data_IF_271127958513
#
_entry.id   IF_271127958513
#
_cell.length_a   1.000
_cell.length_b   1.000
_cell.length_c   1.000
_cell.angle_alpha   90.00
_cell.angle_beta   90.00
_cell.angle_gamma   90.00
#
_symmetry.space_group_name_H-M   'P 1'
#
loop_
_entity.id
_entity.type
_entity.pdbx_description
1 polymer ?
#
# COMPACT_ATOMS: atom_id res chain seq x y z
N UNK A 1 -11.94 27.75 27.30
CA UNK A 1 -12.59 26.85 26.33
C UNK A 1 -11.25 26.33 25.25
N UNK A 2 -10.81 25.65 25.32
CA UNK A 2 -8.99 25.74 24.51
C UNK A 2 -9.59 24.60 23.35
N UNK A 3 -9.75 25.81 22.22
CA UNK A 3 -9.96 24.33 20.64
C UNK A 3 -8.49 24.02 20.41
N UNK A 4 -8.52 22.97 20.66
CA UNK A 4 -6.96 22.50 20.71
C UNK A 4 -7.56 21.51 18.69
N UNK A 5 -6.57 22.54 17.93
CA UNK A 5 -6.61 21.68 16.71
C UNK A 5 -6.51 20.19 16.43
N UNK A 6 -7.10 19.10 15.99
CA UNK A 6 -6.84 18.10 15.85
C UNK A 6 -5.05 17.42 15.43
N UNK A 7 -4.32 17.39 15.71
CA UNK A 7 -3.31 16.67 15.99
C UNK A 7 -2.69 16.44 14.71
N UNK A 8 -4.43 15.34 13.56
CA UNK A 8 -3.52 14.36 12.92
C UNK A 8 -3.27 14.95 11.49
N UNK A 9 -3.62 16.35 11.13
CA UNK A 9 -4.11 17.09 9.78
C UNK A 9 -2.36 17.29 9.55
N UNK A 10 -1.75 18.09 10.51
CA UNK A 10 -0.52 19.21 10.11
C UNK A 10 0.61 18.21 10.10
N UNK A 11 0.59 17.13 11.04
CA UNK A 11 1.44 16.19 11.12
C UNK A 11 1.21 15.19 9.58
N UNK A 12 0.16 14.60 9.11
CA UNK A 12 0.17 13.76 7.86
C UNK A 12 1.00 15.18 6.82
N UNK A 13 0.57 16.36 6.43
CA UNK A 13 1.23 16.93 5.70
C UNK A 13 2.75 17.12 5.55
N UNK A 14 3.40 17.48 6.94
CA UNK A 14 4.34 17.32 7.26
C UNK A 14 5.33 16.42 6.39
N UNK A 15 4.34 14.66 7.10
CA UNK A 15 5.36 13.82 6.58
C UNK A 15 5.39 13.38 5.13
N UNK A 16 4.17 13.83 4.59
CA UNK A 16 4.32 13.78 2.95
C UNK A 16 5.11 14.65 2.44
N UNK A 17 5.49 16.23 2.69
CA UNK A 17 6.32 16.92 2.58
C UNK A 17 7.55 16.47 2.80
N UNK A 18 7.73 15.72 3.74
CA UNK A 18 9.07 15.35 3.95
C UNK A 18 9.62 14.25 3.20
N UNK A 19 8.65 13.05 2.73
CA UNK A 19 8.95 11.97 1.84
C UNK A 19 9.11 12.73 0.28
N UNK A 20 8.60 13.74 0.29
CA UNK A 20 8.60 14.38 -1.49
C UNK A 20 9.63 14.85 -1.83
N UNK A 21 10.58 15.26 -0.31
CA UNK A 21 12.11 16.32 -0.20
C UNK A 21 12.80 15.25 -0.71
N UNK A 22 12.71 14.41 0.38
CA UNK A 22 13.40 12.92 0.58
C UNK A 22 13.28 12.39 -1.42
N UNK A 23 12.37 12.33 -1.88
CA UNK A 23 11.97 11.50 -2.93
C UNK A 23 13.12 12.32 -4.11
N UNK A 24 12.65 13.66 -4.54
CA UNK A 24 13.44 14.83 -5.01
C UNK A 24 14.76 14.80 -4.96
N UNK A 25 15.32 14.38 -3.57
CA UNK A 25 16.90 14.09 -3.28
C UNK A 25 17.64 13.19 -3.88
N UNK A 26 16.64 12.68 -3.94
CA UNK A 26 17.67 10.98 -4.21
C UNK A 26 16.87 10.29 -5.69
N UNK A 27 16.52 11.29 -6.29
CA UNK A 27 16.23 11.06 -8.11
C UNK A 27 17.00 11.40 -8.30
N UNK A 28 17.56 13.33 -7.90
CA UNK A 28 18.61 13.74 -8.70
C UNK A 28 19.83 13.65 -8.36
N UNK A 29 20.15 12.90 -7.26
CA UNK A 29 21.37 12.39 -6.59
C UNK A 29 21.87 11.38 -7.85
N UNK A 30 20.59 10.37 -8.28
CA UNK A 30 21.03 9.02 -8.80
C UNK A 30 20.80 9.56 -10.32
N UNK A 31 20.21 10.53 -10.56
CA UNK A 31 20.39 10.45 -12.10
C UNK A 31 21.60 11.77 -12.18
N UNK A 32 22.13 12.52 -11.12
CA UNK A 32 23.52 13.21 -11.53
C UNK A 32 24.88 12.14 -11.59
N UNK A 33 24.71 10.64 -11.00
CA UNK A 33 26.35 10.27 -10.66
C UNK A 33 25.91 9.15 -12.12
N UNK A 34 24.57 8.75 -12.52
CA UNK A 34 24.85 7.68 -14.00
C UNK A 34 24.98 6.57 -13.41
N UNK A 35 25.97 5.24 -13.96
CA UNK A 35 26.40 4.54 -13.54
C UNK A 35 27.51 4.53 -12.50
N UNK A 36 27.63 5.60 -11.96
CA UNK A 36 29.03 5.97 -11.11
C UNK A 36 28.33 5.16 -9.42
N UNK A 37 27.62 5.22 -9.70
CA UNK A 37 27.14 4.76 -7.79
C UNK A 37 26.78 5.85 -6.86
N UNK A 38 25.88 6.31 -6.19
CA UNK A 38 25.74 7.09 -4.97
C UNK A 38 26.90 7.24 -4.19
N UNK A 39 27.71 8.75 -3.59
CA UNK A 39 28.59 8.75 -3.00
C UNK A 39 28.32 7.46 -1.26
N UNK A 40 29.68 7.15 -0.98
CA UNK A 40 29.88 6.36 0.06
C UNK A 40 28.87 6.46 1.12
N UNK A 41 28.94 8.18 1.49
CA UNK A 41 27.83 8.47 2.85
C UNK A 41 26.27 8.59 2.27
N UNK A 42 25.90 8.63 1.09
CA UNK A 42 24.49 8.59 0.28
C UNK A 42 24.31 7.21 0.39
N UNK A 43 25.06 5.83 -0.42
CA UNK A 43 24.36 4.90 -0.65
C UNK A 43 24.24 4.52 0.81
N UNK A 44 25.29 4.76 2.16
CA UNK A 44 25.02 4.04 3.69
C UNK A 44 24.05 4.77 4.15
N UNK A 45 23.54 5.55 3.94
CA UNK A 45 22.11 6.39 4.66
C UNK A 45 21.16 6.09 3.64
N UNK A 46 20.71 5.55 2.27
CA UNK A 46 20.14 4.79 1.67
C UNK A 46 19.51 3.38 2.35
N UNK A 47 20.78 2.90 2.30
CA UNK A 47 20.75 1.30 2.50
C UNK A 47 20.02 0.99 4.39
N UNK A 48 20.83 2.16 5.06
CA UNK A 48 20.24 2.19 6.34
C UNK A 48 18.69 2.23 6.50
N UNK A 49 17.81 3.20 5.71
CA UNK A 49 16.64 3.78 5.62
C UNK A 49 16.04 2.46 4.72
N UNK A 50 16.31 1.90 3.93
CA UNK A 50 15.73 0.26 3.53
C UNK A 50 15.76 -0.74 3.82
N UNK A 51 17.00 -0.77 5.05
CA UNK A 51 16.61 -2.13 6.34
C UNK A 51 15.92 -1.79 7.04
N UNK A 52 15.13 -0.56 7.27
CA UNK A 52 14.08 -0.26 7.73
C UNK A 52 12.81 -1.14 7.69
N UNK A 53 12.74 -1.03 6.31
CA UNK A 53 11.97 -1.41 5.83
C UNK A 53 11.76 -3.10 5.12
N UNK A 54 12.96 -3.53 5.78
CA UNK A 54 13.51 -5.21 5.23
C UNK A 54 13.96 -5.35 4.03
N UNK A 55 14.29 -4.51 3.40
CA UNK A 55 14.41 -4.68 1.52
C UNK A 55 15.56 -4.96 1.54
N UNK A 56 15.87 -5.42 0.64
CA UNK A 56 17.12 -6.36 -0.31
C UNK A 56 18.24 -5.32 -0.24
N UNK A 57 19.43 -5.44 0.33
CA UNK A 57 20.73 -4.34 0.46
C UNK A 57 21.34 -5.03 -0.51
N UNK A 58 21.25 -6.01 -1.36
CA UNK A 58 22.72 -6.64 -2.08
C UNK A 58 22.70 -6.47 -3.34
N UNK A 59 21.78 -4.94 -3.96
CA UNK A 59 20.96 -4.56 -4.93
C UNK A 59 21.99 -3.23 -5.41
N UNK A 60 21.90 -2.72 -6.57
CA UNK A 60 22.84 -1.55 -7.13
C UNK A 60 21.78 -0.64 -6.01
N UNK A 61 22.32 0.43 -5.67
CA UNK A 61 21.62 1.86 -4.86
C UNK A 61 20.47 2.05 -5.38
N UNK A 62 20.68 2.37 -7.46
CA UNK A 62 19.31 2.77 -7.79
C UNK A 62 18.12 1.86 -7.42
N UNK A 63 18.59 0.78 -7.68
CA UNK A 63 17.27 -0.82 -7.35
C UNK A 63 17.16 -0.55 -5.89
N UNK A 64 17.80 -0.70 -5.03
CA UNK A 64 17.24 -0.31 -3.74
C UNK A 64 16.07 1.19 -3.09
N UNK A 65 16.96 2.00 -3.76
CA UNK A 65 15.94 3.35 -4.10
C UNK A 65 14.52 3.38 -4.72
N UNK A 66 14.65 2.22 -5.85
CA UNK A 66 12.99 2.20 -6.53
C UNK A 66 12.35 1.71 -5.57
N UNK A 67 13.13 0.82 -4.81
CA UNK A 67 12.09 -0.23 -4.25
C UNK A 67 11.88 0.69 -2.73
N UNK A 68 12.65 1.40 -2.07
CA UNK A 68 12.03 2.12 -0.82
C UNK A 68 11.50 3.29 -1.31
N UNK A 69 11.37 4.19 -2.71
CA UNK A 69 10.40 4.98 -3.07
C UNK A 69 9.18 4.50 -3.06
N UNK A 70 9.37 3.18 -4.06
CA UNK A 70 7.62 2.52 -3.81
C UNK A 70 6.84 2.60 -2.74
N UNK A 71 8.01 1.90 -1.57
CA UNK A 71 6.85 1.52 -0.49
C UNK A 71 6.68 3.12 -0.29
N UNK A 72 7.90 4.35 0.12
CA UNK A 72 7.86 5.44 1.03
C UNK A 72 6.04 6.55 0.26
N UNK A 73 5.94 6.48 -1.30
CA UNK A 73 4.90 6.84 -2.12
C UNK A 73 3.69 6.62 -1.13
N UNK A 74 3.65 5.05 -1.25
CA UNK A 74 2.20 4.27 -0.82
C UNK A 74 1.91 4.30 0.05
N UNK A 75 3.07 4.37 1.09
CA UNK A 75 2.48 4.97 2.64
C UNK A 75 2.19 6.07 2.91
N UNK A 76 3.06 6.99 2.35
CA UNK A 76 2.93 8.83 2.72
C UNK A 76 1.07 8.92 2.33
N UNK A 77 0.45 9.62 3.15
CA UNK A 77 -0.57 9.91 3.53
C UNK A 77 -1.32 10.99 2.32
N UNK A 78 -1.69 11.73 1.26
CA UNK A 78 -1.44 11.91 0.42
C UNK A 78 -2.41 13.53 0.72
N UNK A 79 -2.23 14.54 0.85
CA UNK A 79 -2.55 16.06 1.86
C UNK A 79 -4.03 15.55 0.61
N UNK A 80 -5.03 15.83 2.01
CA UNK A 80 -7.02 15.88 1.46
C UNK A 80 -7.06 17.29 0.91
N UNK A 81 -7.26 16.96 -0.54
CA UNK A 81 -7.87 18.13 -0.64
C UNK A 81 -9.49 18.24 -0.31
N UNK A 82 -9.59 19.18 0.68
CA UNK A 82 -10.76 19.59 1.00
C UNK A 82 -11.80 19.33 0.55
N UNK A 83 -12.59 18.14 0.35
CA UNK A 83 -13.92 18.33 0.00
C UNK A 83 -14.31 16.94 0.71
N UNK A 84 -15.67 17.28 1.88
CA UNK A 84 -16.19 16.47 2.28
C UNK A 84 -17.58 16.23 1.99
N UNK A 85 -17.26 14.81 0.87
CA UNK A 85 -18.47 13.88 0.70
C UNK A 85 -18.23 12.88 1.23
N UNK A 86 -18.94 12.31 1.93
CA UNK A 86 -18.56 10.79 2.54
C UNK A 86 -18.60 9.96 1.05
N UNK A 87 -17.54 9.10 1.50
CA UNK A 87 -16.86 7.91 0.22
C UNK A 87 -18.28 7.35 -0.07
N UNK A 88 -18.37 7.23 -1.35
CA UNK A 88 -19.38 6.34 -1.92
C UNK A 88 -19.14 5.13 -1.62
N UNK A 89 -20.24 4.25 -1.59
CA UNK A 89 -20.39 2.55 -1.08
C UNK A 89 -19.48 2.28 -2.09
N UNK A 90 -18.63 1.14 -1.61
CA UNK A 90 -17.97 0.46 -2.75
C UNK A 90 -17.83 -1.39 -2.31
N UNK A 91 -17.75 -2.31 -3.41
CA UNK A 91 -17.97 -3.69 -3.05
C UNK A 91 -16.48 -3.82 -3.02
N UNK A 92 -15.81 -4.07 -1.92
CA UNK A 92 -14.62 -5.02 -1.59
C UNK A 92 -14.63 -6.24 -1.46
N UNK A 93 -13.31 -6.80 -2.15
CA UNK A 93 -13.02 -7.77 -2.35
C UNK A 93 -12.03 -8.23 -1.36
N UNK A 94 -11.90 -8.89 -0.25
CA UNK A 94 -10.79 -8.99 1.45
C UNK A 94 -10.31 -10.65 1.05
N UNK A 95 -9.38 -10.76 0.81
CA UNK A 95 -8.63 -11.81 1.11
C UNK A 95 -7.43 -11.60 2.43
N UNK A 96 -7.34 -12.48 3.20
CA UNK A 96 -7.01 -12.18 4.30
C UNK A 96 -6.93 -13.79 5.20
N UNK A 97 -5.79 -14.37 5.48
CA UNK A 97 -5.74 -15.57 5.21
C UNK A 97 -5.62 -15.97 7.51
N UNK A 98 -5.36 -15.13 7.76
CA UNK A 98 -5.27 -14.56 9.47
C UNK A 98 -7.28 -14.30 9.58
N UNK A 99 -7.80 -15.13 10.74
CA UNK A 99 -8.87 -15.20 10.77
C UNK A 99 -9.40 -13.73 11.62
N UNK A 100 -8.76 -13.64 12.66
CA UNK A 100 -8.97 -12.43 13.28
C UNK A 100 -8.50 -10.90 12.67
N UNK A 101 -7.70 -11.11 12.32
CA UNK A 101 -7.52 -9.75 11.33
C UNK A 101 -8.50 -9.39 10.24
N UNK A 102 -9.26 -10.29 9.10
CA UNK A 102 -9.75 -10.55 8.74
C UNK A 102 -11.27 -10.16 9.12
N UNK A 103 -12.09 -10.59 10.05
CA UNK A 103 -12.57 -10.14 11.02
C UNK A 103 -13.09 -8.68 11.50
N UNK A 104 -11.93 -8.43 12.35
CA UNK A 104 -11.50 -6.91 12.69
C UNK A 104 -12.32 -5.72 11.19
N UNK A 105 -11.39 -6.51 10.36
CA UNK A 105 -11.20 -5.49 8.96
C UNK A 105 -12.28 -5.15 8.15
N UNK A 106 -12.76 -6.50 8.38
CA UNK A 106 -14.69 -6.89 7.96
C UNK A 106 -15.42 -5.94 8.59
N UNK A 107 -15.63 -5.94 9.87
CA UNK A 107 -16.38 -5.17 10.67
C UNK A 107 -15.47 -3.69 10.19
N UNK A 108 -14.81 -3.05 10.46
CA UNK A 108 -14.05 -1.67 10.40
C UNK A 108 -14.96 -1.19 8.55
N UNK A 109 -14.92 -1.77 7.41
CA UNK A 109 -15.19 -1.79 6.36
C UNK A 109 -16.74 -1.98 6.49
N UNK A 110 -17.16 -2.66 6.80
CA UNK A 110 -18.43 -2.27 6.58
C UNK A 110 -19.14 -1.13 7.51
N UNK A 111 -18.67 -1.19 8.67
CA UNK A 111 -19.06 0.33 9.45
C UNK A 111 -18.75 1.42 8.83
N UNK A 112 -17.94 1.34 7.79
CA UNK A 112 -17.68 2.71 6.79
C UNK A 112 -18.81 3.04 5.90
N UNK A 113 -19.60 1.95 6.21
CA UNK A 113 -20.56 1.95 4.53
C UNK A 113 -20.37 0.68 3.41
N UNK A 114 -19.53 0.33 3.30
CA UNK A 114 -18.62 -0.47 2.33
C UNK A 114 -19.18 -2.20 2.13
N UNK A 115 -19.09 -2.30 1.06
CA UNK A 115 -20.02 -3.95 1.31
C UNK A 115 -18.81 -5.01 1.00
N UNK A 116 -18.98 -6.28 1.30
CA UNK A 116 -17.36 -7.22 1.70
C UNK A 116 -17.86 -8.25 0.88
N UNK A 117 -17.34 -8.94 0.10
CA UNK A 117 -16.85 -10.31 -0.64
C UNK A 117 -16.13 -10.84 0.00
N UNK A 118 -16.44 -11.55 0.66
CA UNK A 118 -14.80 -12.38 1.35
C UNK A 118 -15.56 -12.70 3.35
N UNK A 119 -14.61 -12.42 3.65
CA UNK A 119 -12.92 -12.50 3.86
C UNK A 119 -12.94 -14.13 3.10
N UNK A 120 -12.08 -13.99 2.38
CA UNK A 120 -11.66 -15.24 1.62
C UNK A 120 -10.14 -15.20 2.44
N UNK A 121 -9.61 -17.07 2.33
CA UNK A 121 -8.23 -17.47 3.27
C UNK A 121 -7.05 -18.08 1.75
N UNK A 122 -7.75 -17.75 0.94
CA UNK A 122 -6.99 -18.18 -0.27
C UNK A 122 -7.30 -17.72 -1.88
N UNK A 123 -6.14 -17.75 -2.78
CA UNK A 123 -5.90 -16.62 -4.03
C UNK A 123 -7.36 -17.34 -4.65
N UNK A 124 -7.62 -18.98 -4.81
CA UNK A 124 -8.50 -19.49 -5.50
C UNK A 124 -10.01 -19.28 -5.66
N UNK A 125 -10.27 -19.22 -3.59
CA UNK A 125 -11.85 -18.97 -3.65
C UNK A 125 -12.04 -17.60 -3.95
N UNK A 126 -11.20 -16.52 -3.63
CA UNK A 126 -11.13 -15.02 -3.84
C UNK A 126 -11.25 -15.04 -5.90
N UNK A 127 -10.60 -15.16 -6.38
CA UNK A 127 -10.58 -15.32 -7.61
C UNK A 127 -11.94 -15.93 -8.32
N UNK A 128 -12.70 -16.93 -7.92
CA UNK A 128 -13.74 -17.26 -8.19
C UNK A 128 -14.96 -16.54 -7.30
N UNK A 129 -14.78 -15.80 -6.93
CA UNK A 129 -15.61 -14.81 -6.43
C UNK A 129 -16.11 -13.53 -7.11
N UNK A 130 -14.33 -13.26 -7.64
CA UNK A 130 -14.10 -12.54 -8.47
C UNK A 130 -15.02 -12.39 -9.65
N UNK A 131 -15.05 -13.26 -9.96
CA UNK A 131 -16.41 -13.57 -11.17
C UNK A 131 -17.30 -13.67 -11.45
N UNK A 132 -17.91 -13.88 -10.24
CA UNK A 132 -19.21 -13.92 -10.02
C UNK A 132 -19.97 -12.36 -9.54
N UNK A 133 -19.16 -11.47 -8.69
CA UNK A 133 -19.51 -10.49 -8.18
C UNK A 133 -18.50 -9.01 -8.91
N UNK A 134 -18.93 -8.03 -8.96
CA UNK A 134 -18.86 -6.64 -8.94
C UNK A 134 -18.24 -5.95 -8.14
N UNK A 135 -16.83 -6.07 -8.20
CA UNK A 135 -15.82 -5.61 -7.11
C UNK A 135 -15.35 -4.31 -7.83
N UNK A 136 -15.07 -3.33 -7.13
CA UNK A 136 -14.70 -1.68 -7.10
C UNK A 136 -12.98 -2.04 -7.09
N UNK A 137 -12.68 -2.49 -5.66
CA UNK A 137 -11.52 -2.68 -5.37
C UNK A 137 -11.18 -3.82 -4.63
N UNK A 138 -9.98 -4.90 -4.83
CA UNK A 138 -9.18 -5.93 -4.03
C UNK A 138 -8.30 -5.57 -2.69
N UNK A 139 -8.72 -6.13 -1.36
CA UNK A 139 -7.76 -5.64 -0.74
C UNK A 139 -7.21 -7.42 -0.29
N UNK A 140 -5.83 -7.28 -0.40
CA UNK A 140 -4.96 -8.74 -0.15
C UNK A 140 -3.72 -8.87 0.12
N UNK A 141 -3.95 -9.55 1.01
CA UNK A 141 -2.66 -10.15 2.08
C UNK A 141 -1.64 -10.74 0.59
N UNK A 142 -0.41 -10.35 0.66
CA UNK A 142 0.66 -10.77 -0.07
C UNK A 142 1.43 -12.63 0.15
N UNK A 143 1.10 -12.78 1.51
CA UNK A 143 1.27 -13.80 2.35
C UNK A 143 -0.11 -14.72 2.77
N UNK A 144 -0.88 -15.51 1.09
CA UNK A 144 -1.75 -15.47 1.62
C UNK A 144 -1.57 -17.47 1.72
N UNK A 145 -1.81 -18.64 2.48
CA UNK A 145 -2.03 -19.58 2.48
C UNK A 145 -2.22 -20.94 1.50
N UNK A 146 -1.63 -21.68 0.83
CA UNK A 146 -1.74 -21.94 -0.49
C UNK A 146 -0.35 -22.08 -1.48
N UNK A 147 -0.51 -22.63 -2.69
CA UNK A 147 0.08 -22.16 -3.75
C UNK A 147 0.09 -21.16 -4.41
N UNK A 148 -0.72 -20.13 -4.39
CA UNK A 148 -0.71 -19.09 -5.31
C UNK A 148 -0.72 -17.78 -4.24
N UNK A 149 0.26 -17.21 -4.27
CA UNK A 149 0.14 -15.53 -3.50
C UNK A 149 -0.67 -14.80 -3.50
N UNK A 150 -1.05 -13.93 -3.06
CA UNK A 150 -1.63 -12.42 -3.20
C UNK A 150 -1.13 -11.75 -4.21
N UNK A 151 0.25 -12.08 -4.69
CA UNK A 151 1.08 -11.32 -5.90
C UNK A 151 0.09 -11.49 -6.71
N UNK A 152 0.14 -13.39 -7.37
CA UNK A 152 -0.24 -14.01 -8.24
C UNK A 152 -2.16 -13.54 -8.40
N UNK A 153 -2.61 -13.52 -7.49
CA UNK A 153 -3.94 -13.06 -7.44
C UNK A 153 -3.94 -11.72 -8.01
N UNK A 154 -3.48 -10.88 -7.19
CA UNK A 154 -3.45 -9.17 -7.92
C UNK A 154 -3.27 -9.49 -9.32
N UNK A 155 -2.08 -9.80 -9.87
CA UNK A 155 -2.12 -9.94 -11.47
C UNK A 155 -2.96 -10.64 -12.28
N UNK A 156 -3.97 -11.76 -11.93
CA UNK A 156 -4.62 -12.40 -12.44
C UNK A 156 -6.06 -11.45 -12.50
N UNK A 157 -6.32 -10.67 -11.20
CA UNK A 157 -7.53 -9.81 -11.05
C UNK A 157 -7.26 -8.58 -12.09
N UNK A 158 -5.68 -8.21 -12.31
CA UNK A 158 -5.88 -6.89 -12.80
C UNK A 158 -5.71 -7.51 -14.50
N UNK A 159 -5.41 -8.33 -15.06
CA UNK A 159 -5.00 -8.82 -16.49
C UNK A 159 -6.86 -9.49 -16.44
N UNK A 160 -7.64 -9.99 -15.78
CA UNK A 160 -8.97 -10.48 -16.85
C UNK A 160 -9.85 -9.94 -16.16
N UNK A 161 -9.82 -8.82 -15.48
CA UNK A 161 -10.83 -8.08 -15.03
C UNK A 161 -10.76 -6.90 -15.00
N UNK A 162 -9.52 -6.11 -14.89
CA UNK A 162 -8.65 -4.81 -15.04
C UNK A 162 -9.34 -3.63 -13.09
N UNK A 163 -9.19 -5.11 -12.53
CA UNK A 163 -9.78 -4.98 -10.97
C UNK A 163 -8.61 -3.99 -10.24
N UNK A 164 -8.68 -2.84 -9.80
CA UNK A 164 -7.24 -2.73 -8.91
C UNK A 164 -7.29 -3.62 -7.44
N UNK A 165 -6.15 -3.33 -7.19
CA UNK A 165 -5.71 -4.32 -5.60
C UNK A 165 -4.87 -2.72 -4.87
N UNK A 166 -5.34 -2.97 -3.46
CA UNK A 166 -4.47 -2.69 -2.26
C UNK A 166 -3.90 -3.87 -1.64
N UNK A 167 -2.35 -3.78 -1.60
CA UNK A 167 -1.94 -4.71 -1.15
C UNK A 167 -2.03 -4.72 0.81
N UNK A 168 -2.25 -5.62 1.93
CA UNK A 168 -2.58 -5.30 3.18
C UNK A 168 -1.17 -6.43 3.77
N UNK A 169 0.36 -5.80 3.79
CA UNK A 169 0.88 -6.82 4.58
C UNK A 169 2.25 -6.73 4.91
N UNK A 170 2.95 -7.61 5.47
CA UNK A 170 4.00 -7.24 6.46
C UNK A 170 5.14 -7.77 5.46
N UNK A 171 5.29 -8.20 4.16
CA UNK A 171 6.14 -8.27 3.55
C UNK A 171 6.62 -7.20 2.05
N UNK A 172 6.93 -6.17 3.21
CA UNK A 172 7.71 -5.11 2.09
C UNK A 172 8.72 -5.08 0.76
N UNK A 173 9.25 -5.97 1.25
CA UNK A 173 10.11 -6.33 -0.14
C UNK A 173 9.16 -7.17 -1.47
N UNK A 174 8.42 -7.87 -1.00
CA UNK A 174 7.18 -8.77 -1.90
C UNK A 174 6.90 -7.10 -2.58
N UNK A 175 5.82 -6.25 -1.52
CA UNK A 175 5.51 -5.72 -2.14
C UNK A 175 6.23 -4.26 -2.58
N UNK A 176 7.17 -4.10 -2.89
CA UNK A 176 8.23 -3.42 -3.27
C UNK A 176 8.48 -3.56 -4.88
N UNK A 177 8.71 -5.04 -5.25
CA UNK A 177 8.73 -5.75 -6.32
C UNK A 177 7.72 -5.99 -7.40
N UNK A 178 6.44 -5.99 -6.48
CA UNK A 178 5.59 -5.94 -7.27
C UNK A 178 4.74 -4.77 -7.10
N UNK A 179 4.99 -3.17 -6.83
CA UNK A 179 4.53 -2.14 -6.35
C UNK A 179 3.52 -1.82 -7.91
N UNK A 180 3.88 -2.57 -8.96
CA UNK A 180 3.14 -2.00 -10.37
C UNK A 180 1.57 -2.94 -10.03
N UNK A 181 1.54 -3.77 -9.53
CA UNK A 181 0.32 -4.47 -9.36
C UNK A 181 -1.00 -3.84 -8.07
N UNK A 182 -0.41 -3.13 -7.61
CA UNK A 182 -1.34 -2.59 -6.77
C UNK A 182 -1.36 -1.35 -7.19
N UNK A 183 -2.43 -0.05 -6.09
CA UNK A 183 -2.71 1.54 -6.35
C UNK A 183 -2.30 1.98 -5.15
N UNK A 184 -2.47 0.87 -3.79
CA UNK A 184 -2.05 1.52 -2.71
C UNK A 184 -1.07 0.05 -1.85
N UNK A 185 -0.44 0.32 -1.03
CA UNK A 185 -0.01 -0.53 0.17
C UNK A 185 -0.16 0.29 1.53
N UNK A 186 -0.59 -0.95 2.39
CA UNK A 186 -1.33 -0.51 3.78
C UNK A 186 -0.12 -2.05 4.72
N UNK A 187 0.85 -1.54 5.68
CA UNK A 187 1.66 -2.28 6.24
C UNK A 187 1.08 -2.99 7.61
N UNK A 188 1.22 -4.43 7.66
CA UNK A 188 1.06 -4.67 9.07
C UNK A 188 2.40 -4.34 10.06
N UNK A 189 1.85 -4.10 11.36
CA UNK A 189 0.26 -4.10 11.98
C UNK A 189 -0.43 -2.83 11.30
N UNK A 190 -1.41 -2.81 11.07
CA UNK A 190 -2.75 -1.53 10.85
C UNK A 190 -3.71 -1.63 11.75
N UNK A 191 -4.06 -0.43 11.20
CA UNK A 191 -5.95 0.12 12.22
C UNK A 191 -6.61 -0.05 11.19
N UNK A 192 -7.73 -0.24 11.11
CA UNK A 192 -9.24 -0.18 9.71
C UNK A 192 -9.07 0.98 9.28
N UNK A 193 -8.77 2.00 10.19
CA UNK A 193 -8.40 3.55 9.96
C UNK A 193 -7.85 3.73 8.76
N UNK A 194 -6.68 3.12 9.18
CA UNK A 194 -5.33 3.47 7.97
C UNK A 194 -5.68 2.82 6.57
N UNK A 195 -6.60 1.61 6.66
CA UNK A 195 -6.97 0.85 5.64
C UNK A 195 -7.82 1.74 4.77
N UNK A 196 -8.80 2.07 5.76
CA UNK A 196 -10.06 3.13 5.05
C UNK A 196 -9.36 4.02 4.45
N UNK A 197 -8.67 5.25 5.22
CA UNK A 197 -7.65 5.99 4.13
C UNK A 197 -6.75 5.78 3.22
N UNK A 198 -6.56 4.92 2.88
CA UNK A 198 -6.20 3.75 1.80
C UNK A 198 -6.61 3.12 0.57
N UNK A 199 -8.18 3.11 0.82
CA UNK A 199 -8.90 2.72 -0.24
C UNK A 199 -9.64 4.41 -0.78
N UNK A 200 -9.82 5.47 -0.15
CA UNK A 200 -10.09 6.78 0.03
C UNK A 200 -9.03 7.18 -1.15
N UNK A 201 -8.12 6.95 -1.11
CA UNK A 201 -6.75 7.48 -1.90
C UNK A 201 -6.82 7.00 -3.31
N UNK A 202 -6.96 5.82 -3.22
CA UNK A 202 -7.05 4.67 -4.14
C UNK A 202 -8.62 5.43 -4.96
N UNK A 203 -9.38 5.55 -4.88
CA UNK A 203 -10.64 5.69 -5.37
C UNK A 203 -11.23 7.26 -5.47
N UNK A 204 -10.66 7.96 -5.32
CA UNK A 204 -10.83 9.87 -5.79
C UNK A 204 -10.20 9.69 -6.86
N UNK A 205 -9.64 9.11 -7.77
CA UNK A 205 -8.98 9.94 -8.99
C UNK A 205 -10.27 9.61 -9.81
#
# INVERSE_FOLDING_TARGET
MFDRPPVSETANDEAHEAVERLCALYDRLLEQVGDGGLSEAASAELRAMAGIYDLDLQRTDAEVWADLRAVLIRQTPRPKAAETTAPEPLTLLLVEDDPETAADLTLALVEAGHSVVGPFQNAEAAEAAAALHLVDLALLDINLTGETTGIDLARALKDRWGLPSLFLTGDIGAAARHADLAEALVLKPYTGAQVLEAITRVTTH
#
